data_IF_909519815947
#
_entry.id   IF_909519815947
#
_cell.length_a   1.000
_cell.length_b   1.000
_cell.length_c   1.000
_cell.angle_alpha   90.00
_cell.angle_beta   90.00
_cell.angle_gamma   90.00
#
_symmetry.space_group_name_H-M   'P 1'
#
loop_
_entity.id
_entity.type
_entity.pdbx_description
1 polymer ?
#
# COMPACT_ATOMS: atom_id res chain seq x y z
N UNK A 1 -14.00 -34.09 19.38
CA UNK A 1 -13.54 -35.57 19.35
C UNK A 1 -13.86 -36.14 20.15
N UNK A 2 -14.61 -37.86 20.17
CA UNK A 2 -14.45 -38.32 20.75
C UNK A 2 -13.10 -39.07 21.73
N UNK A 3 -12.97 -39.40 22.60
CA UNK A 3 -11.28 -39.80 23.00
C UNK A 3 -11.05 -41.59 21.85
N UNK A 4 -10.29 -40.80 21.17
CA UNK A 4 -9.40 -41.86 20.51
C UNK A 4 -9.01 -43.17 21.17
N UNK A 5 -9.58 -44.40 20.33
CA UNK A 5 -9.60 -45.48 21.28
C UNK A 5 -7.91 -45.69 21.44
N UNK A 6 -7.01 -46.57 22.04
CA UNK A 6 -5.51 -46.38 22.15
C UNK A 6 -5.25 -47.48 21.06
N UNK A 7 -5.88 -47.55 20.05
CA UNK A 7 -5.01 -48.26 19.05
C UNK A 7 -5.38 -47.93 17.45
N UNK A 8 -5.57 -46.64 17.68
CA UNK A 8 -6.33 -45.81 16.28
C UNK A 8 -4.78 -45.42 15.64
N UNK A 9 -4.78 -45.47 14.60
CA UNK A 9 -3.41 -45.57 13.13
C UNK A 9 -3.76 -43.67 12.95
N UNK A 10 -3.87 -42.93 14.06
CA UNK A 10 -3.76 -41.50 13.50
C UNK A 10 -2.84 -41.13 12.14
N UNK A 11 -2.18 -41.95 11.56
CA UNK A 11 -1.49 -41.76 10.22
C UNK A 11 -2.52 -42.25 9.00
N UNK A 12 -3.45 -43.22 9.47
CA UNK A 12 -4.30 -43.68 8.38
C UNK A 12 -5.72 -43.26 8.69
N UNK A 13 -5.33 -42.68 9.69
CA UNK A 13 -7.00 -42.28 10.03
C UNK A 13 -7.53 -40.90 9.00
N UNK A 14 -8.33 -40.93 8.28
CA UNK A 14 -9.20 -39.87 8.02
C UNK A 14 -9.51 -38.58 9.34
N UNK A 15 -9.51 -37.11 8.84
CA UNK A 15 -10.34 -36.12 9.81
C UNK A 15 -11.95 -36.40 9.88
N UNK A 16 -11.95 -36.49 8.18
CA UNK A 16 -13.62 -36.83 7.89
C UNK A 16 -13.78 -37.57 7.20
N UNK A 17 -14.77 -38.79 7.41
CA UNK A 17 -15.23 -39.88 6.52
C UNK A 17 -15.12 -39.21 5.16
N UNK A 18 -14.67 -40.37 3.40
CA UNK A 18 -14.95 -39.98 2.67
C UNK A 18 -16.34 -40.16 2.39
N UNK A 19 -16.79 -39.14 1.61
CA UNK A 19 -18.25 -39.79 1.01
C UNK A 19 -18.28 -41.17 -0.08
N UNK A 20 -19.59 -41.35 -0.19
CA UNK A 20 -19.81 -42.86 -0.36
C UNK A 20 -19.50 -42.85 -1.54
N UNK A 21 -18.71 -44.19 -2.10
CA UNK A 21 -18.10 -44.78 -3.04
C UNK A 21 -16.10 -44.07 -3.18
N UNK A 22 -15.70 -43.12 -2.15
CA UNK A 22 -14.42 -42.72 -2.68
C UNK A 22 -13.57 -42.71 -0.97
N UNK A 23 -11.86 -43.27 -1.68
CA UNK A 23 -11.30 -43.73 -0.96
C UNK A 23 -10.78 -42.63 -0.52
N UNK A 24 -9.55 -42.59 0.82
CA UNK A 24 -9.13 -41.29 1.33
C UNK A 24 -7.80 -41.79 0.64
N UNK A 25 -7.16 -40.63 -0.29
CA UNK A 25 -5.71 -40.98 -0.93
C UNK A 25 -4.60 -39.93 0.23
N UNK A 26 -3.69 -40.70 0.37
CA UNK A 26 -2.96 -39.41 2.05
C UNK A 26 -2.00 -39.34 0.69
N UNK A 27 -1.96 -39.89 -0.51
CA UNK A 27 -0.44 -39.48 -1.21
C UNK A 27 -0.53 -37.94 -1.71
N UNK A 28 -1.97 -37.41 -1.80
CA UNK A 28 -1.81 -36.26 -2.07
C UNK A 28 -1.35 -35.44 -3.74
N UNK A 29 -1.18 -35.82 -4.45
CA UNK A 29 -0.68 -35.30 -5.80
C UNK A 29 -1.09 -33.65 -5.33
N UNK A 30 -0.42 -32.60 -6.27
CA UNK A 30 -0.88 -31.09 -6.45
C UNK A 30 -1.71 -30.70 -6.36
N UNK A 31 -3.19 -30.09 -5.59
CA UNK A 31 -4.18 -29.69 -5.98
C UNK A 31 -4.48 -28.52 -7.34
N UNK A 32 -5.21 -28.60 -8.17
CA UNK A 32 -5.74 -27.49 -8.85
C UNK A 32 -5.48 -26.04 -8.07
N UNK A 33 -5.82 -25.88 -6.46
CA UNK A 33 -6.53 -24.83 -5.51
C UNK A 33 -4.61 -24.62 -4.94
N UNK A 34 -3.79 -25.89 -4.86
CA UNK A 34 -2.18 -24.98 -4.35
C UNK A 34 -1.98 -24.51 -5.83
N UNK A 35 -1.92 -25.20 -6.87
CA UNK A 35 -1.50 -24.38 -7.84
C UNK A 35 -1.75 -22.69 -8.20
N UNK A 36 -2.81 -22.83 -8.21
CA UNK A 36 -3.69 -21.33 -8.57
C UNK A 36 -3.45 -20.61 -7.40
N UNK A 37 -3.06 -20.96 -6.00
CA UNK A 37 -2.05 -20.41 -5.64
C UNK A 37 -0.78 -19.65 -5.38
N UNK A 38 -0.65 -20.75 -5.77
CA UNK A 38 1.21 -20.09 -6.12
C UNK A 38 1.51 -19.27 -7.29
N UNK A 39 0.50 -19.86 -8.52
CA UNK A 39 0.20 -18.29 -9.81
C UNK A 39 -0.14 -17.17 -9.51
N UNK A 40 -1.29 -17.48 -8.57
CA UNK A 40 -2.21 -16.05 -8.37
C UNK A 40 -0.83 -15.09 -7.01
N UNK A 41 -0.46 -16.06 -6.31
CA UNK A 41 0.81 -15.35 -5.46
C UNK A 41 2.10 -14.22 -6.21
N UNK A 42 2.56 -15.39 -7.21
CA UNK A 42 3.85 -14.90 -7.84
C UNK A 42 3.41 -13.86 -8.22
N UNK A 43 1.84 -13.26 -9.45
CA UNK A 43 1.77 -12.64 -10.10
C UNK A 43 1.60 -11.22 -9.36
N UNK A 44 0.79 -11.67 -8.54
CA UNK A 44 0.04 -10.77 -7.86
C UNK A 44 1.43 -9.48 -6.61
N UNK A 45 2.06 -10.74 -6.17
CA UNK A 45 3.14 -10.31 -5.37
C UNK A 45 4.57 -9.78 -6.00
N UNK A 46 4.73 -10.00 -7.69
CA UNK A 46 5.56 -9.74 -8.60
C UNK A 46 5.32 -7.86 -8.56
N UNK A 47 3.95 -7.60 -9.22
CA UNK A 47 3.57 -6.42 -9.12
C UNK A 47 3.24 -5.37 -8.10
N UNK A 48 3.08 -6.13 -6.68
CA UNK A 48 3.31 -5.41 -5.45
C UNK A 48 4.93 -4.95 -5.12
N UNK A 49 5.69 -6.07 -5.23
CA UNK A 49 7.35 -5.33 -5.31
C UNK A 49 8.24 -4.59 -6.20
N UNK A 50 7.24 -4.30 -7.57
CA UNK A 50 7.19 -3.53 -8.79
C UNK A 50 6.92 -1.95 -8.39
N UNK A 51 5.52 -1.96 -7.51
CA UNK A 51 4.81 -1.05 -7.73
C UNK A 51 5.71 -0.30 -6.09
N UNK A 52 6.27 -1.23 -4.89
CA UNK A 52 6.84 -0.49 -4.07
C UNK A 52 8.35 -0.18 -4.63
N UNK A 53 9.11 -1.11 -5.63
CA UNK A 53 10.07 -0.22 -5.79
C UNK A 53 10.17 0.70 -6.56
N UNK A 54 9.24 1.09 -7.01
CA UNK A 54 8.50 2.27 -8.04
C UNK A 54 8.16 3.81 -6.68
N UNK A 55 7.64 3.15 -5.93
CA UNK A 55 7.71 3.93 -4.51
C UNK A 55 8.73 4.64 -4.21
N UNK A 56 9.83 3.48 -3.74
CA UNK A 56 11.31 4.11 -3.12
C UNK A 56 11.65 4.38 -3.26
N UNK A 57 11.95 4.45 -5.60
CA UNK A 57 12.31 5.57 -6.08
C UNK A 57 11.72 6.99 -6.04
N UNK A 58 10.67 6.90 -5.96
CA UNK A 58 10.07 8.47 -6.46
C UNK A 58 10.41 9.17 -4.08
N UNK A 59 10.40 8.54 -3.41
CA UNK A 59 10.52 8.90 -1.93
C UNK A 59 11.77 9.30 -2.17
N UNK A 60 12.75 8.57 -2.21
CA UNK A 60 14.39 8.79 -2.54
C UNK A 60 14.53 9.78 -3.69
N UNK A 61 13.91 9.73 -4.90
CA UNK A 61 14.70 10.89 -5.88
C UNK A 61 13.73 11.92 -5.72
N UNK A 62 12.46 11.75 -4.98
CA UNK A 62 11.50 13.04 -5.62
C UNK A 62 11.42 13.71 -4.16
N UNK A 63 11.23 13.16 -2.99
CA UNK A 63 10.73 13.69 -1.78
C UNK A 63 11.47 13.76 -0.79
N UNK A 64 12.48 12.76 -0.79
CA UNK A 64 13.72 12.95 -0.51
C UNK A 64 13.48 13.20 1.26
N UNK A 65 12.64 12.67 1.74
CA UNK A 65 12.25 12.21 3.36
C UNK A 65 11.47 10.97 3.08
N UNK A 66 11.69 10.23 4.44
CA UNK A 66 11.06 8.99 5.15
C UNK A 66 9.85 9.26 5.67
N UNK A 67 8.90 9.21 4.68
CA UNK A 67 7.91 9.07 5.73
C UNK A 67 7.50 8.20 6.56
N UNK A 68 6.82 7.80 7.28
CA UNK A 68 6.18 6.58 8.06
C UNK A 68 5.62 5.28 7.42
N UNK A 69 4.05 6.25 6.47
CA UNK A 69 3.89 5.00 5.30
C UNK A 69 4.92 4.30 4.93
N UNK A 70 5.71 4.86 4.06
CA UNK A 70 7.15 3.75 3.46
C UNK A 70 7.36 2.71 4.36
N UNK A 71 7.50 3.11 5.87
CA UNK A 71 7.90 1.51 6.41
C UNK A 71 6.34 1.13 6.71
N UNK A 72 5.42 1.59 7.02
CA UNK A 72 4.42 0.47 7.18
C UNK A 72 3.80 -0.18 6.09
N UNK A 73 4.30 0.17 4.95
CA UNK A 73 4.01 -0.17 3.40
C UNK A 73 5.06 -1.27 3.05
N UNK A 74 6.01 -1.22 3.62
CA UNK A 74 7.05 -2.32 3.85
C UNK A 74 6.71 -3.48 4.86
N UNK A 75 6.20 -3.22 5.56
CA UNK A 75 6.06 -4.26 6.59
C UNK A 75 4.85 -5.00 6.11
N UNK A 76 4.13 -4.36 5.75
CA UNK A 76 2.80 -4.97 4.71
C UNK A 76 3.24 -5.78 3.82
N UNK A 77 4.18 -5.98 2.90
CA UNK A 77 4.63 -6.39 1.89
C UNK A 77 5.31 -7.73 2.87
N UNK A 78 6.24 -7.20 3.65
CA UNK A 78 6.91 -8.69 4.24
C UNK A 78 6.30 -9.56 4.87
N UNK A 79 4.89 -8.96 5.79
CA UNK A 79 3.71 -9.75 6.05
C UNK A 79 2.99 -10.18 5.15
N UNK A 80 3.04 -10.10 4.04
CA UNK A 80 1.90 -10.75 3.05
C UNK A 80 2.94 -12.21 2.87
N UNK A 81 4.38 -11.58 2.45
CA UNK A 81 5.32 -12.91 2.08
C UNK A 81 5.02 -13.54 2.96
N UNK A 82 5.47 -13.68 4.68
CA UNK A 82 5.22 -14.43 5.63
C UNK A 82 4.04 -15.35 5.71
N UNK A 83 2.76 -14.83 5.05
CA UNK A 83 1.23 -14.89 4.89
C UNK A 83 1.66 -16.27 3.99
N UNK A 84 1.97 -15.72 2.76
CA UNK A 84 2.27 -17.30 1.63
C UNK A 84 3.52 -18.00 2.09
N UNK A 85 4.66 -17.83 3.05
CA UNK A 85 4.86 -18.61 3.36
C UNK A 85 4.46 -19.51 4.16
N UNK A 86 3.81 -19.51 5.20
CA UNK A 86 2.97 -20.07 6.14
C UNK A 86 2.00 -21.08 5.10
N UNK A 87 1.19 -20.32 4.74
CA UNK A 87 0.44 -21.80 3.62
C UNK A 87 1.05 -22.39 2.94
N UNK A 88 2.73 -22.38 2.26
CA UNK A 88 3.27 -22.87 1.98
C UNK A 88 3.44 -24.42 2.80
N UNK A 89 3.60 -24.08 3.74
CA UNK A 89 4.06 -25.12 5.10
C UNK A 89 2.61 -25.47 5.07
N UNK A 90 1.52 -24.83 5.22
CA UNK A 90 0.27 -26.11 5.61
C UNK A 90 -0.29 -26.53 4.36
N UNK A 91 0.42 -25.88 2.60
CA UNK A 91 -0.11 -26.87 1.74
C UNK A 91 0.73 -28.55 1.79
N UNK A 92 1.86 -28.60 2.81
CA UNK A 92 2.31 -30.10 3.01
C UNK A 92 1.15 -30.58 4.29
N UNK A 93 0.40 -30.67 4.94
CA UNK A 93 -0.19 -30.87 5.61
C UNK A 93 -1.88 -30.97 5.79
N UNK A 94 -2.14 -30.88 3.87
CA UNK A 94 -3.46 -30.77 3.54
C UNK A 94 -4.06 -29.58 3.14
N UNK A 95 -3.67 -28.45 3.16
CA UNK A 95 -3.94 -27.23 2.55
C UNK A 95 -4.46 -27.41 1.10
N UNK A 96 -5.60 -27.32 0.77
CA UNK A 96 -6.07 -27.57 -0.58
C UNK A 96 -6.30 -28.73 -1.05
N UNK A 97 -6.01 -29.06 0.04
CA UNK A 97 -7.16 -31.13 -0.62
C UNK A 97 -7.78 -31.68 -0.10
N UNK A 98 -8.76 -32.51 -0.13
CA UNK A 98 -10.31 -32.39 0.75
C UNK A 98 -10.10 -33.03 1.87
N UNK A 99 -10.88 -32.56 2.59
CA UNK A 99 -10.97 -32.91 4.24
C UNK A 99 -10.23 -34.82 4.86
N UNK A 100 -10.93 -35.27 3.64
CA UNK A 100 -11.23 -36.55 3.88
C UNK A 100 -9.68 -37.53 3.33
N UNK A 101 -8.73 -36.66 2.62
CA UNK A 101 -7.46 -36.67 2.03
C UNK A 101 -6.31 -36.81 3.38
N UNK A 102 -6.79 -35.75 4.47
CA UNK A 102 -5.78 -35.38 5.61
C UNK A 102 -5.59 -36.31 6.57
N UNK A 103 -4.64 -36.55 7.22
CA UNK A 103 -4.88 -37.76 8.03
C UNK A 103 -5.05 -36.68 9.57
N UNK A 104 -5.35 -37.35 10.71
CA UNK A 104 -5.22 -37.01 11.75
C UNK A 104 -3.91 -36.52 12.62
N UNK A 105 -2.79 -37.01 12.06
CA UNK A 105 -1.45 -36.79 12.15
C UNK A 105 -0.90 -35.26 11.66
N UNK A 106 -1.46 -35.19 10.68
CA UNK A 106 -1.60 -34.19 9.54
C UNK A 106 -2.43 -32.87 10.28
N UNK A 107 -3.50 -33.02 10.49
CA UNK A 107 -4.59 -31.97 11.65
C UNK A 107 -3.48 -31.60 12.54
N UNK A 108 -2.55 -31.94 13.15
CA UNK A 108 -2.11 -31.32 14.24
C UNK A 108 -0.88 -30.46 13.87
N UNK A 109 -0.35 -30.58 12.96
CA UNK A 109 0.99 -29.88 12.22
C UNK A 109 -0.11 -28.71 11.07
N UNK A 110 -0.96 -29.29 10.78
CA UNK A 110 -2.05 -27.82 10.00
C UNK A 110 -2.32 -26.55 10.77
N UNK A 111 -3.16 -27.52 12.52
CA UNK A 111 -3.90 -26.69 13.30
C UNK A 111 -2.10 -25.26 13.81
N UNK A 112 -1.01 -26.08 14.21
CA UNK A 112 0.15 -25.41 14.43
C UNK A 112 0.78 -24.21 13.22
N UNK A 113 0.42 -24.51 12.23
CA UNK A 113 0.98 -23.63 11.28
C UNK A 113 -0.81 -22.30 10.43
N UNK A 114 -1.88 -22.88 11.34
CA UNK A 114 -3.42 -22.22 11.17
C UNK A 114 -2.70 -20.53 11.72
N UNK A 115 -2.21 -20.38 13.18
CA UNK A 115 -2.06 -19.54 14.07
C UNK A 115 -1.46 -18.85 12.84
N UNK A 116 -0.08 -19.00 12.83
CA UNK A 116 0.83 -18.10 12.49
C UNK A 116 0.68 -17.51 10.83
N UNK A 117 -0.53 -18.48 10.17
CA UNK A 117 -1.08 -17.61 8.84
C UNK A 117 -2.13 -16.92 8.99
N UNK A 118 -2.93 -17.12 10.03
CA UNK A 118 -4.04 -16.30 10.10
C UNK A 118 -3.67 -14.78 11.02
N UNK A 119 -2.48 -14.88 12.14
CA UNK A 119 -1.97 -13.50 12.19
C UNK A 119 -1.20 -12.79 11.54
N UNK A 120 -0.13 -13.23 10.81
CA UNK A 120 0.12 -12.65 9.28
C UNK A 120 -1.03 -12.19 8.17
N UNK A 121 -1.92 -12.97 8.18
CA UNK A 121 -3.32 -12.10 6.97
C UNK A 121 -3.93 -11.25 8.07
N UNK A 122 -3.87 -11.30 9.22
CA UNK A 122 -4.88 -10.13 10.04
C UNK A 122 -3.69 -8.71 10.02
N UNK A 123 -2.46 -8.91 10.05
CA UNK A 123 -1.71 -7.78 10.31
C UNK A 123 -1.18 -7.00 8.99
N UNK A 124 -1.22 -7.70 7.89
CA UNK A 124 -0.80 -7.31 6.25
C UNK A 124 -2.24 -6.15 5.99
N UNK A 125 -2.83 -6.35 6.03
CA UNK A 125 -4.36 -5.26 5.58
C UNK A 125 -4.52 -4.34 7.11
N UNK A 126 -4.26 -4.59 7.99
CA UNK A 126 -3.89 -3.51 8.63
C UNK A 126 -2.92 -2.42 8.71
N UNK A 127 -1.68 -2.93 8.36
CA UNK A 127 -0.53 -2.45 7.87
C UNK A 127 -0.79 -1.14 7.01
N UNK A 128 -1.48 -2.20 5.90
CA UNK A 128 -1.72 -1.47 4.36
C UNK A 128 -2.81 -0.32 4.51
N UNK A 129 -3.92 -0.39 5.51
CA UNK A 129 -4.67 0.62 5.78
C UNK A 129 -4.04 1.86 6.44
N UNK A 130 -3.55 1.48 7.58
CA UNK A 130 -2.80 2.48 8.14
C UNK A 130 -1.81 3.35 7.30
N UNK A 131 -1.47 2.57 6.25
CA UNK A 131 -0.12 3.48 5.31
C UNK A 131 -1.03 4.10 4.55
N UNK A 132 -2.44 3.98 4.06
CA UNK A 132 -3.38 4.97 3.42
C UNK A 132 -4.04 5.53 4.20
N UNK A 133 -4.18 5.73 5.43
CA UNK A 133 -5.11 6.55 6.58
C UNK A 133 -3.82 7.45 7.01
N UNK A 134 -2.44 6.98 6.69
CA UNK A 134 -1.16 7.92 6.84
C UNK A 134 -0.96 9.18 5.75
N UNK A 135 -1.29 8.60 4.54
CA UNK A 135 -1.71 9.30 3.03
C UNK A 135 -3.15 10.58 3.60
N UNK A 136 -4.21 10.15 3.88
CA UNK A 136 -5.12 10.86 3.79
C UNK A 136 -5.03 11.79 4.64
N UNK A 137 -4.55 11.51 5.66
CA UNK A 137 -4.45 12.59 6.94
C UNK A 137 -3.67 13.75 5.93
N UNK A 138 -2.74 13.77 5.24
CA UNK A 138 -2.44 14.72 4.65
C UNK A 138 -2.61 15.37 3.57
N UNK A 139 -3.80 15.09 3.42
CA UNK A 139 -4.81 15.58 2.04
C UNK A 139 -5.50 17.35 2.45
N UNK A 140 -6.18 16.27 3.69
CA UNK A 140 -7.18 17.86 4.19
C UNK A 140 -6.66 18.77 5.59
N UNK A 141 -6.30 19.62 6.09
CA UNK A 141 -6.27 20.22 7.33
C UNK A 141 -7.47 20.05 7.92
N UNK A 142 -8.65 19.65 7.54
CA UNK A 142 -10.13 20.28 8.40
C UNK A 142 -9.78 19.40 9.26
N UNK A 143 -10.00 19.78 10.77
CA UNK A 143 -9.68 19.35 11.87
C UNK A 143 -11.03 17.95 12.37
N UNK A 144 -12.24 18.25 11.28
CA UNK A 144 -13.11 17.26 11.76
C UNK A 144 -12.87 15.45 10.23
N UNK A 145 -11.99 16.05 9.55
CA UNK A 145 -11.15 14.51 8.48
C UNK A 145 -10.17 14.50 9.44
N UNK A 146 -9.04 14.80 9.69
CA UNK A 146 -7.79 14.41 10.58
C UNK A 146 -8.65 13.53 12.20
N UNK A 147 -10.00 13.98 13.02
CA UNK A 147 -10.25 13.39 13.96
C UNK A 147 -10.51 12.10 13.22
N UNK A 148 -11.69 11.71 12.55
CA UNK A 148 -12.65 10.49 11.39
C UNK A 148 -10.84 10.06 11.02
N UNK A 149 -10.02 10.30 10.77
CA UNK A 149 -8.71 9.90 10.08
C UNK A 149 -8.17 8.69 11.46
N UNK A 150 -7.93 9.28 12.56
CA UNK A 150 -7.34 8.94 14.05
C UNK A 150 -8.80 7.74 14.45
N UNK A 151 -9.80 8.01 14.45
CA UNK A 151 -10.73 7.41 14.98
C UNK A 151 -10.67 6.11 14.40
N UNK A 152 -10.81 6.03 12.83
CA UNK A 152 -10.34 4.76 12.01
C UNK A 152 -9.33 4.21 12.59
N UNK A 153 -7.87 4.87 12.59
CA UNK A 153 -6.79 4.30 12.93
C UNK A 153 -6.70 3.57 13.97
N UNK A 154 -6.68 4.27 15.09
CA UNK A 154 -7.33 3.47 16.63
C UNK A 154 -7.80 2.42 16.30
N UNK A 155 -9.29 2.52 15.69
CA UNK A 155 -10.49 1.51 16.03
C UNK A 155 -9.87 -0.21 14.79
N UNK A 156 -8.91 0.09 13.99
CA UNK A 156 -8.17 -0.66 13.20
C UNK A 156 -6.93 -1.26 14.11
N UNK A 157 -6.63 -0.62 15.12
CA UNK A 157 -5.32 -1.15 15.84
C UNK A 157 -6.13 -2.04 17.25
N UNK A 158 -6.87 -1.38 18.04
CA UNK A 158 -7.48 -1.83 18.65
C UNK A 158 -8.59 -3.34 18.40
N UNK A 159 -8.75 -3.58 17.34
CA UNK A 159 -9.31 -4.86 16.82
C UNK A 159 -8.26 -5.40 16.39
N UNK A 160 -7.35 -5.40 15.41
CA UNK A 160 -6.38 -6.11 15.32
C UNK A 160 -4.79 -6.60 16.61
N UNK A 161 -5.19 -5.88 17.66
CA UNK A 161 -4.45 -6.34 18.68
C UNK A 161 -5.37 -7.33 19.54
N UNK A 162 -6.79 -7.26 19.84
CA UNK A 162 -7.57 -7.92 20.30
C UNK A 162 -7.95 -9.31 19.37
N UNK A 163 -8.27 -9.38 18.33
CA UNK A 163 -8.09 -10.41 17.50
C UNK A 163 -6.49 -11.49 17.55
N UNK A 164 -5.34 -10.87 17.83
CA UNK A 164 -4.31 -11.56 18.10
C UNK A 164 -4.28 -11.71 19.29
N UNK A 165 -4.62 -11.06 20.69
CA UNK A 165 -4.54 -11.71 21.79
C UNK A 165 -5.63 -13.08 21.92
N UNK A 166 -6.82 -12.64 21.25
CA UNK A 166 -8.38 -13.94 21.22
C UNK A 166 -7.19 -15.30 20.49
N UNK A 167 -6.46 -14.97 19.39
CA UNK A 167 -6.08 -16.23 19.03
C UNK A 167 -4.94 -16.83 19.12
N UNK A 168 -4.26 -15.73 20.34
CA UNK A 168 -2.90 -16.62 21.04
C UNK A 168 -3.63 -17.30 22.17
N UNK A 169 -4.84 -16.78 23.01
CA UNK A 169 -4.81 -17.34 24.63
C UNK A 169 -6.36 -18.31 24.02
N UNK A 170 -7.46 -17.65 24.16
CA UNK A 170 -8.60 -18.54 24.21
C UNK A 170 -9.30 -19.24 22.95
N UNK A 171 -8.71 -18.78 21.73
CA UNK A 171 -9.56 -19.56 20.37
C UNK A 171 -7.82 -19.72 19.87
N UNK A 172 -7.00 -20.34 20.36
CA UNK A 172 -6.05 -21.01 19.98
C UNK A 172 -6.40 -22.75 19.61
N UNK A 173 -5.86 -22.48 17.79
CA UNK A 173 -6.18 -23.50 17.08
C UNK A 173 -5.49 -24.65 17.80
N UNK A 174 -4.61 -25.01 18.36
CA UNK A 174 -4.13 -25.99 19.08
C UNK A 174 -5.12 -26.52 20.31
N UNK A 175 -5.87 -25.96 20.52
CA UNK A 175 -7.09 -26.46 22.06
C UNK A 175 -8.06 -27.00 21.34
N UNK A 176 -8.39 -28.25 22.08
CA UNK A 176 -9.55 -28.99 22.16
C UNK A 176 -10.58 -28.13 22.41
N UNK A 177 -11.57 -27.55 21.12
CA UNK A 177 -12.81 -27.19 21.81
C UNK A 177 -12.72 -25.27 21.24
N UNK A 178 -11.71 -25.19 20.70
CA UNK A 178 -11.52 -23.66 20.04
C UNK A 178 -12.81 -23.48 18.69
N UNK A 179 -12.71 -24.40 17.92
CA UNK A 179 -13.25 -24.17 17.07
C UNK A 179 -14.66 -23.98 16.51
N UNK A 180 -15.86 -23.21 17.83
CA UNK A 180 -16.39 -22.18 17.90
C UNK A 180 -15.68 -20.56 18.14
N UNK A 181 -15.26 -20.73 18.97
CA UNK A 181 -14.49 -19.54 18.91
C UNK A 181 -13.87 -18.95 17.78
N UNK A 182 -12.62 -19.94 16.92
CA UNK A 182 -12.51 -19.37 15.72
C UNK A 182 -13.65 -19.09 14.82
N UNK A 183 -14.74 -20.14 14.32
CA UNK A 183 -15.11 -19.52 13.80
C UNK A 183 -16.21 -18.27 14.22
N UNK A 184 -16.44 -17.66 14.70
CA UNK A 184 -16.96 -16.54 15.48
C UNK A 184 -16.02 -15.36 15.06
N UNK A 185 -14.59 -15.18 16.01
CA UNK A 185 -13.50 -14.99 15.22
C UNK A 185 -13.40 -14.79 13.84
N UNK A 186 -13.04 -15.50 12.82
CA UNK A 186 -13.24 -15.94 11.36
C UNK A 186 -14.39 -14.84 10.93
N UNK A 187 -15.82 -15.13 11.12
CA UNK A 187 -16.98 -13.99 10.78
C UNK A 187 -16.55 -12.74 10.80
N UNK A 188 -16.76 -12.27 12.21
CA UNK A 188 -16.25 -11.08 12.61
C UNK A 188 -15.23 -10.47 12.36
N UNK A 189 -13.99 -10.85 11.78
CA UNK A 189 -12.97 -10.57 11.01
C UNK A 189 -13.54 -9.83 10.07
N UNK A 190 -14.35 -10.79 8.72
CA UNK A 190 -14.80 -10.95 7.85
C UNK A 190 -15.60 -9.18 7.90
N UNK A 191 -16.58 -9.36 8.97
CA UNK A 191 -17.24 -7.72 9.08
C UNK A 191 -16.69 -6.62 9.21
N UNK A 192 -15.51 -6.51 10.32
CA UNK A 192 -14.60 -5.86 10.63
C UNK A 192 -13.99 -5.49 9.31
N UNK A 193 -13.38 -6.05 8.71
CA UNK A 193 -12.59 -5.84 7.25
C UNK A 193 -13.31 -5.09 5.96
N UNK A 194 -14.29 -5.66 5.90
CA UNK A 194 -15.17 -4.90 4.85
C UNK A 194 -15.33 -3.43 5.25
N UNK A 195 -16.15 -3.46 6.57
CA UNK A 195 -16.54 -2.32 7.35
C UNK A 195 -15.31 -1.13 7.32
N UNK A 196 -14.28 -1.59 7.56
CA UNK A 196 -13.12 -0.51 7.29
C UNK A 196 -12.50 -0.56 5.93
N UNK A 197 -12.44 -1.14 4.99
CA UNK A 197 -12.15 -0.89 3.86
C UNK A 197 -13.54 0.51 3.60
N UNK A 198 -14.77 0.00 3.98
CA UNK A 198 -16.11 1.21 3.16
C UNK A 198 -15.47 2.23 4.01
N UNK A 199 -15.03 2.46 4.97
CA UNK A 199 -14.61 3.73 6.02
C UNK A 199 -13.64 4.25 5.23
N UNK A 200 -12.74 3.50 4.59
CA UNK A 200 -11.57 4.36 3.87
C UNK A 200 -12.32 4.70 2.59
N UNK A 201 -13.03 4.41 1.94
CA UNK A 201 -13.37 4.44 0.69
C UNK A 201 -14.17 5.78 0.71
N UNK A 202 -15.09 5.78 1.71
CA UNK A 202 -16.03 6.75 2.12
C UNK A 202 -15.14 8.28 2.38
N UNK A 203 -14.00 8.04 2.94
CA UNK A 203 -13.37 9.13 4.16
C UNK A 203 -13.37 10.32 2.94
N UNK A 204 -12.83 10.27 2.14
CA UNK A 204 -12.32 11.23 0.93
C UNK A 204 -13.25 11.61 0.20
N UNK A 205 -14.50 10.97 -0.02
CA UNK A 205 -15.55 11.56 -1.22
C UNK A 205 -15.80 13.01 -0.56
N UNK A 206 -16.57 13.44 0.89
CA UNK A 206 -16.86 14.78 1.10
C UNK A 206 -15.79 15.60 1.01
N UNK A 207 -14.57 15.37 0.97
CA UNK A 207 -13.78 16.28 0.81
C UNK A 207 -13.51 17.02 -0.93
N UNK A 208 -14.05 15.72 -1.44
CA UNK A 208 -13.86 15.44 -2.74
C UNK A 208 -14.63 16.55 -3.55
N UNK A 209 -16.00 16.09 -3.01
CA UNK A 209 -17.54 16.79 -3.65
C UNK A 209 -17.23 18.18 -3.42
N UNK A 210 -16.85 19.08 -2.29
CA UNK A 210 -16.81 20.18 -2.17
C UNK A 210 -15.79 21.23 -2.84
N UNK A 211 -14.88 20.20 -3.06
CA UNK A 211 -13.80 20.89 -3.92
C UNK A 211 -14.05 21.21 -5.41
N UNK A 212 -13.75 22.52 -5.75
CA UNK A 212 -14.37 22.60 -7.44
C UNK A 212 -12.59 22.25 -8.38
N UNK A 213 -12.61 20.78 -7.86
CA UNK A 213 -11.40 20.03 -8.53
C UNK A 213 -11.22 20.46 -9.98
N UNK A 214 -9.83 20.61 -10.95
CA UNK A 214 -10.38 20.34 -12.67
C UNK A 214 -10.65 18.86 -13.07
N UNK A 215 -11.05 18.77 -13.91
CA UNK A 215 -11.46 17.44 -14.71
C UNK A 215 -10.27 16.02 -14.55
N UNK A 216 -8.94 16.69 -15.17
CA UNK A 216 -7.72 15.68 -15.29
C UNK A 216 -7.77 14.99 -13.73
N UNK A 217 -7.66 15.92 -12.23
CA UNK A 217 -7.07 15.52 -11.18
C UNK A 217 -8.65 14.84 -10.89
N UNK A 218 -9.85 14.90 -11.33
CA UNK A 218 -11.20 14.06 -10.65
C UNK A 218 -10.93 12.63 -11.57
N UNK A 219 -10.28 12.48 -12.93
CA UNK A 219 -9.67 11.39 -13.55
C UNK A 219 -9.05 10.34 -12.30
N UNK A 220 -8.01 10.76 -12.03
CA UNK A 220 -6.94 10.27 -11.03
C UNK A 220 -7.43 9.79 -9.76
N UNK A 221 -8.19 10.26 -9.36
CA UNK A 221 -9.04 10.11 -8.07
C UNK A 221 -9.96 9.06 -8.18
N UNK A 222 -10.55 9.22 -9.46
CA UNK A 222 -11.50 8.27 -9.88
C UNK A 222 -10.84 7.06 -10.30
N UNK A 223 -9.73 6.59 -10.67
CA UNK A 223 -8.86 5.50 -10.52
C UNK A 223 -8.48 5.33 -9.72
N UNK A 224 -8.35 6.04 -8.59
CA UNK A 224 -7.49 5.13 -7.22
C UNK A 224 -8.78 4.38 -6.57
N UNK A 225 -9.99 5.33 -6.88
CA UNK A 225 -11.37 4.86 -6.11
C UNK A 225 -11.80 3.38 -6.60
N UNK A 226 -11.56 3.25 -8.06
CA UNK A 226 -11.59 1.85 -8.49
C UNK A 226 -10.73 1.30 -8.29
N UNK A 227 -9.38 1.55 -7.56
CA UNK A 227 -8.95 0.25 -8.02
C UNK A 227 -8.62 -0.03 -5.82
N UNK A 228 -9.50 1.43 -5.24
CA UNK A 228 -9.41 0.92 -4.23
C UNK A 228 -10.87 -0.27 -3.73
N UNK A 229 -11.68 0.16 -4.55
CA UNK A 229 -12.83 -0.80 -4.76
C UNK A 229 -12.97 -2.41 -5.04
N UNK A 230 -12.31 -2.54 -5.71
CA UNK A 230 -10.97 -3.97 -6.61
C UNK A 230 -10.69 -4.44 -5.39
N UNK A 231 -10.38 -4.09 -4.28
CA UNK A 231 -9.75 -4.79 -2.76
C UNK A 231 -11.06 -4.90 -2.39
N UNK A 232 -12.03 -3.95 -1.85
CA UNK A 232 -13.15 -4.49 -1.09
C UNK A 232 -13.70 -5.01 -2.12
N UNK A 233 -14.31 -5.62 -3.37
CA UNK A 233 -14.44 -6.46 -3.85
C UNK A 233 -14.27 -8.06 -3.24
N UNK A 234 -12.58 -7.97 -3.75
CA UNK A 234 -12.15 -9.04 -2.79
C UNK A 234 -12.05 -9.78 -1.73
N UNK A 235 -12.52 -8.82 -0.51
CA UNK A 235 -12.67 -8.72 0.66
C UNK A 235 -14.64 -9.38 0.85
N UNK A 236 -14.99 -9.09 -0.32
CA UNK A 236 -16.62 -9.32 -0.11
C UNK A 236 -17.14 -10.64 -0.78
N UNK A 237 -16.07 -11.05 -1.80
CA UNK A 237 -16.13 -12.22 -2.52
C UNK A 237 -15.49 -13.65 -1.36
N UNK A 238 -14.40 -13.10 -0.29
CA UNK A 238 -13.95 -13.73 0.56
C UNK A 238 -14.85 -14.57 1.47
N UNK A 239 -16.10 -13.49 1.69
CA UNK A 239 -16.94 -13.22 2.98
C UNK A 239 -18.06 -14.74 3.09
N UNK A 240 -18.70 -15.46 1.87
CA UNK A 240 -19.17 -16.92 1.41
C UNK A 240 -18.61 -17.82 2.17
N UNK A 241 -16.93 -17.48 1.59
CA UNK A 241 -16.53 -19.00 2.17
C UNK A 241 -15.64 -19.21 3.20
N UNK A 242 -15.64 -18.11 3.86
CA UNK A 242 -15.28 -17.83 5.61
C UNK A 242 -16.86 -18.54 6.15
N UNK A 243 -18.02 -18.59 5.48
CA UNK A 243 -19.19 -18.90 6.20
C UNK A 243 -19.54 -20.25 5.55
N UNK A 244 -19.26 -20.63 4.48
CA UNK A 244 -19.00 -22.29 4.63
C UNK A 244 -18.06 -22.90 5.06
N UNK A 245 -17.29 -22.35 5.53
CA UNK A 245 -16.03 -23.26 5.94
C UNK A 245 -16.52 -23.63 7.36
N UNK A 246 -17.27 -23.16 7.87
CA UNK A 246 -17.91 -23.42 9.29
C UNK A 246 -18.73 -24.66 9.18
N UNK A 247 -19.92 -25.02 8.04
CA UNK A 247 -20.49 -25.60 8.07
C UNK A 247 -20.30 -27.42 6.84
N UNK A 248 -19.40 -27.06 5.54
CA UNK A 248 -18.75 -28.15 4.70
C UNK A 248 -17.86 -29.00 5.86
N UNK A 249 -17.58 -30.14 5.27
CA UNK A 249 -17.01 -31.25 5.80
C UNK A 249 -15.47 -30.86 5.05
N UNK A 250 -15.72 -30.09 4.26
CA UNK A 250 -14.84 -30.26 3.15
C UNK A 250 -13.72 -28.82 3.71
N UNK A 251 -13.67 -28.75 5.02
CA UNK A 251 -13.03 -26.89 5.31
C UNK A 251 -11.88 -26.76 4.80
N UNK A 252 -10.59 -27.89 4.53
CA UNK A 252 -9.26 -27.69 4.36
C UNK A 252 -9.36 -27.39 2.74
N UNK A 253 -10.17 -27.68 1.42
CA UNK A 253 -10.06 -27.20 -0.02
C UNK A 253 -11.03 -25.75 0.24
N UNK A 254 -11.89 -25.34 1.22
CA UNK A 254 -12.86 -24.24 1.08
C UNK A 254 -11.90 -23.32 1.64
N UNK A 255 -11.08 -23.19 2.48
CA UNK A 255 -10.21 -22.48 3.08
C UNK A 255 -8.99 -21.98 1.89
N UNK A 256 -8.23 -23.42 1.43
CA UNK A 256 -7.66 -22.69 0.16
C UNK A 256 -8.31 -21.99 -0.63
N UNK A 257 -9.39 -22.06 -0.91
CA UNK A 257 -10.13 -21.58 -2.27
C UNK A 257 -10.87 -19.87 -1.39
N UNK A 258 -10.54 -19.78 -0.19
CA UNK A 258 -10.67 -18.52 0.68
C UNK A 258 -9.30 -17.96 0.66
N UNK A 259 -8.00 -18.63 0.44
CA UNK A 259 -7.00 -18.23 0.83
C UNK A 259 -6.37 -17.53 -0.48
N UNK A 260 -6.27 -18.37 -2.03
CA UNK A 260 -6.38 -17.44 -3.01
C UNK A 260 -6.91 -15.81 -3.38
N UNK A 261 -8.03 -15.97 -2.81
CA UNK A 261 -8.53 -14.14 -2.43
C UNK A 261 -7.86 -13.07 -1.63
N UNK A 262 -7.85 -13.95 -0.68
CA UNK A 262 -6.63 -13.38 0.32
C UNK A 262 -5.40 -12.80 -0.27
N UNK A 263 -4.57 -13.51 -0.69
CA UNK A 263 -3.58 -13.12 -1.75
C UNK A 263 -3.77 -11.48 -2.52
N UNK A 264 -5.02 -11.82 -3.27
CA UNK A 264 -5.62 -10.89 -4.21
C UNK A 264 -5.74 -10.11 -3.29
N UNK A 265 -6.17 -9.82 -2.34
CA UNK A 265 -6.36 -8.96 -1.31
C UNK A 265 -5.39 -8.05 -0.81
N UNK A 266 -4.64 -8.89 0.07
CA UNK A 266 -3.17 -7.88 0.40
C UNK A 266 -1.81 -7.88 -0.64
N UNK A 267 -1.93 -7.96 -1.76
CA UNK A 267 -0.96 -8.14 -2.91
C UNK A 267 -1.86 -6.76 -3.55
N UNK A 268 -3.02 -6.76 -4.07
CA UNK A 268 -4.01 -5.49 -4.34
C UNK A 268 -3.86 -4.17 -3.57
N UNK A 269 -4.16 -4.01 -2.29
CA UNK A 269 -4.25 -3.48 -1.32
C UNK A 269 -2.60 -2.70 -1.57
N UNK A 270 -1.55 -3.51 -1.22
CA UNK A 270 -0.26 -2.51 -1.28
C UNK A 270 -0.24 -2.16 -2.63
N UNK A 271 -0.60 -2.44 -3.61
CA UNK A 271 -0.40 -1.66 -5.03
C UNK A 271 -1.71 -0.38 -5.25
N UNK A 272 -2.56 -0.54 -4.60
CA UNK A 272 -3.72 0.88 -4.54
C UNK A 272 -2.67 1.94 -3.63
N UNK A 273 -2.18 0.87 -2.48
CA UNK A 273 -1.50 2.10 -1.33
C UNK A 273 -0.58 3.01 -2.57
N UNK A 274 0.19 2.34 -3.13
CA UNK A 274 1.46 2.64 -3.70
C UNK A 274 1.01 3.91 -4.82
N UNK A 275 -0.19 3.16 -5.66
CA UNK A 275 -0.97 4.01 -6.69
C UNK A 275 -1.42 5.68 -5.76
N UNK A 276 -2.06 5.47 -4.93
CA UNK A 276 -2.47 6.55 -4.25
C UNK A 276 -1.61 7.82 -3.85
N UNK A 277 -0.14 7.62 -3.37
CA UNK A 277 0.82 8.47 -3.19
C UNK A 277 1.47 8.71 -4.61
N UNK A 278 1.24 7.95 -5.57
CA UNK A 278 2.25 8.35 -7.06
C UNK A 278 1.27 9.79 -7.63
N UNK A 279 0.32 9.95 -6.69
CA UNK A 279 -1.04 11.25 -7.60
C UNK A 279 -0.36 12.96 -7.78
N UNK A 280 0.80 13.10 -7.03
CA UNK A 280 1.91 14.08 -7.33
C UNK A 280 2.86 13.92 -8.38
N UNK A 281 3.36 12.59 -8.07
CA UNK A 281 4.20 12.16 -9.41
C UNK A 281 3.99 11.99 -10.70
N UNK A 282 2.71 11.02 -10.95
CA UNK A 282 2.07 11.41 -12.15
C UNK A 282 1.41 12.52 -12.96
N UNK A 283 1.63 13.53 -12.02
CA UNK A 283 1.08 15.02 -12.80
C UNK A 283 2.39 15.36 -13.07
N UNK A 284 3.66 15.32 -12.60
CA UNK A 284 5.12 15.55 -13.17
C UNK A 284 5.35 15.25 -14.13
N UNK A 285 5.27 13.40 -14.11
CA UNK A 285 6.15 12.68 -14.63
C UNK A 285 5.60 12.06 -15.83
N UNK A 286 3.69 11.67 -15.92
CA UNK A 286 3.19 11.26 -17.14
C UNK A 286 3.20 11.95 -18.38
N UNK A 287 3.38 13.99 -18.34
CA UNK A 287 3.29 14.15 -19.72
C UNK A 287 4.75 13.87 -20.24
N UNK A 288 6.00 13.60 -19.68
CA UNK A 288 7.08 12.93 -19.92
C UNK A 288 7.42 11.74 -20.25
N UNK A 289 6.54 10.53 -19.48
CA UNK A 289 6.51 9.27 -19.90
C UNK A 289 5.40 8.84 -21.13
N UNK A 290 4.17 9.49 -21.25
CA UNK A 290 3.44 9.89 -22.41
C UNK A 290 4.16 10.12 -23.83
N UNK A 291 4.92 11.33 -23.50
CA UNK A 291 5.69 11.87 -24.72
C UNK A 291 6.55 10.66 -25.05
N UNK A 292 7.98 10.06 -24.04
CA UNK A 292 8.55 8.89 -24.64
C UNK A 292 8.17 7.49 -24.60
N UNK A 293 6.23 7.24 -24.27
CA UNK A 293 6.08 5.98 -24.94
C UNK A 293 5.06 6.59 -26.47
N UNK A 294 5.46 7.55 -27.21
CA UNK A 294 5.15 8.29 -28.12
C UNK A 294 3.33 7.95 -28.38
N UNK A 295 2.66 8.00 -27.22
CA UNK A 295 1.24 8.40 -26.99
C UNK A 295 0.76 9.56 -27.02
N UNK A 296 1.48 10.73 -27.30
CA UNK A 296 0.93 11.90 -27.61
C UNK A 296 0.15 11.92 -28.93
N UNK A 297 -0.74 12.48 -28.73
CA UNK A 297 -1.30 13.08 -29.91
C UNK A 297 -0.63 14.25 -30.13
N UNK A 298 0.01 14.31 -31.35
CA UNK A 298 0.45 15.53 -31.84
C UNK A 298 -0.70 17.09 -32.00
N UNK A 299 -1.04 17.37 -31.07
CA UNK A 299 -1.67 18.71 -30.91
C UNK A 299 -1.27 19.79 -32.09
N UNK A 300 -1.84 19.73 -33.21
CA UNK A 300 -0.93 20.79 -34.58
C UNK A 300 -1.46 22.01 -33.62
N UNK A 301 -0.02 22.37 -33.71
CA UNK A 301 -0.06 23.98 -33.50
C UNK A 301 -1.53 24.34 -34.80
N UNK A 302 -2.39 25.08 -33.87
CA UNK A 302 -3.42 25.95 -35.03
C UNK A 302 -2.95 26.89 -35.45
N UNK A 303 -2.31 26.75 -37.09
CA UNK A 303 -2.16 27.94 -37.67
C UNK A 303 -2.50 28.96 -37.37
N UNK A 304 -1.59 29.99 -37.30
CA UNK A 304 -1.96 31.66 -37.03
C UNK A 304 -2.46 31.69 -38.88
N UNK A 305 -4.17 32.36 -39.15
CA UNK A 305 -3.66 32.44 -40.53
C UNK A 305 -3.43 33.95 -41.21
N UNK A 306 -2.34 33.83 -41.55
CA UNK A 306 -2.31 35.37 -42.19
C UNK A 306 -3.41 35.56 -43.35
N UNK A 307 -4.45 36.23 -42.83
CA UNK A 307 -5.14 36.66 -43.95
C UNK A 307 -5.58 38.92 -44.31
N UNK A 308 -4.58 39.36 -44.38
CA UNK A 308 -5.06 40.87 -45.39
C UNK A 308 -5.45 41.97 -44.78
N UNK A 309 -4.29 43.14 -44.94
CA UNK A 309 -4.57 44.14 -45.05
C UNK A 309 -5.73 44.68 -45.99
N UNK A 310 -6.27 46.00 -45.70
CA UNK A 310 -6.93 46.46 -46.57
C UNK A 310 -8.10 47.92 -45.90
N UNK A 311 -7.51 49.18 -45.68
CA UNK A 311 -8.21 50.05 -45.75
C UNK A 311 -7.62 51.54 -44.80
N UNK A 312 -6.89 51.94 -45.07
CA UNK A 312 -6.47 53.11 -44.68
C UNK A 312 -7.65 53.86 -44.15
N UNK A 313 -7.03 55.06 -42.71
CA UNK A 313 -7.19 56.48 -42.38
C UNK A 313 -6.66 56.84 -41.80
N UNK A 314 -5.65 57.41 -42.08
CA UNK A 314 -5.42 58.85 -41.19
C UNK A 314 -4.93 59.06 -40.12
N UNK A 315 -4.02 59.53 -39.22
CA UNK A 315 -3.64 60.27 -38.61
C UNK A 315 -2.58 60.36 -37.47
N UNK A 316 -1.21 61.26 -37.68
CA UNK A 316 -0.38 61.74 -36.46
C UNK A 316 0.32 60.61 -35.96
N UNK A 317 1.12 60.90 -35.09
CA UNK A 317 2.55 60.27 -34.58
C UNK A 317 2.62 60.39 -33.33
N UNK A 318 3.61 59.29 -32.64
CA UNK A 318 4.26 59.52 -31.50
C UNK A 318 5.13 58.30 -31.28
N UNK A 319 6.44 58.42 -31.07
CA UNK A 319 7.98 57.13 -31.14
C UNK A 319 7.74 56.24 -29.97
N UNK A 320 7.99 55.04 -31.03
CA UNK A 320 8.37 54.36 -30.47
C UNK A 320 10.09 53.44 -30.70
N UNK A 321 10.49 53.95 -30.02
CA UNK A 321 12.52 53.44 -30.11
C UNK A 321 12.78 52.38 -30.58
N UNK A 322 12.59 51.60 -32.06
CA UNK A 322 13.78 50.70 -32.13
C UNK A 322 14.70 50.54 -31.93
N UNK A 323 15.09 49.31 -30.74
CA UNK A 323 16.73 48.67 -30.83
C UNK A 323 16.55 47.66 -31.37
N UNK A 324 17.62 48.22 -32.83
CA UNK A 324 17.93 47.47 -33.97
C UNK A 324 19.77 47.21 -33.21
N UNK A 325 19.81 45.85 -33.29
CA UNK A 325 21.36 45.38 -33.94
C UNK A 325 22.56 45.20 -33.34
N UNK A 326 23.24 45.39 -32.25
CA UNK A 326 24.25 44.75 -32.04
C UNK A 326 25.40 44.17 -33.38
N UNK A 327 25.80 44.81 -34.08
CA UNK A 327 26.92 44.47 -35.33
C UNK A 327 28.28 44.53 -34.56
N UNK A 328 29.10 43.61 -34.42
CA UNK A 328 30.29 43.33 -34.58
C UNK A 328 31.45 44.37 -35.52
N UNK A 329 32.45 45.05 -35.27
CA UNK A 329 33.78 45.07 -35.49
C UNK A 329 34.46 46.20 -35.32
N UNK A 330 35.62 46.30 -34.53
CA UNK A 330 36.83 47.02 -34.44
C UNK A 330 36.91 48.33 -34.67
N UNK A 331 37.61 49.18 -34.07
CA UNK A 331 38.69 49.36 -34.31
C UNK A 331 39.90 49.71 -33.31
N UNK A 332 41.08 48.84 -34.11
CA UNK A 332 42.42 49.56 -33.77
C UNK A 332 42.94 50.57 -33.05
N UNK A 333 44.03 50.42 -32.27
CA UNK A 333 44.86 51.59 -32.40
C UNK A 333 45.23 52.74 -31.23
N UNK A 334 46.10 52.09 -30.03
CA UNK A 334 47.10 53.38 -29.18
C UNK A 334 46.67 53.89 -27.96
N UNK A 335 47.24 53.93 -27.11
CA UNK A 335 48.50 54.08 -26.39
C UNK A 335 48.82 53.59 -24.78
N UNK A 336 49.49 53.47 -24.13
CA UNK A 336 50.23 53.36 -23.25
C UNK A 336 49.70 53.97 -22.16
N UNK A 337 49.68 52.96 -20.69
CA UNK A 337 50.99 53.06 -20.06
C UNK A 337 51.33 51.86 -18.88
N UNK A 338 52.42 51.06 -19.02
CA UNK A 338 52.97 50.85 -17.52
C UNK A 338 52.31 50.01 -16.85
N UNK A 339 52.35 48.82 -16.25
CA UNK A 339 52.55 47.94 -14.85
C UNK A 339 54.11 48.43 -14.47
N UNK A 340 54.31 48.02 -13.05
CA UNK A 340 54.04 46.63 -12.96
C UNK A 340 53.83 46.83 -11.32
N UNK A 341 53.61 45.20 -10.44
CA UNK A 341 53.91 44.36 -9.14
C UNK A 341 53.59 44.93 -7.82
N UNK A 342 52.62 44.04 -7.21
CA UNK A 342 53.28 42.81 -6.85
C UNK A 342 53.26 42.79 -5.59
N UNK A 343 52.83 41.84 -4.59
CA UNK A 343 53.15 41.27 -3.09
C UNK A 343 52.04 41.83 -2.04
N UNK A 344 51.29 40.48 -1.09
CA UNK A 344 51.60 40.17 -1.03
C UNK A 344 51.69 39.66 0.80
N UNK A 345 50.90 38.73 1.53
CA UNK A 345 51.24 38.05 2.99
C UNK A 345 50.31 39.01 4.07
N UNK A 346 50.04 38.45 5.13
CA UNK A 346 50.01 37.04 5.31
C UNK A 346 49.34 37.17 6.51
N UNK A 347 48.56 35.85 7.50
CA UNK A 347 48.74 35.10 8.66
C UNK A 347 47.81 35.95 10.02
N UNK A 348 47.17 35.08 10.30
CA UNK A 348 46.89 35.17 12.16
C UNK A 348 45.98 34.27 12.43
N UNK A 349 45.63 33.22 13.30
CA UNK A 349 45.22 32.74 14.06
C UNK A 349 44.80 32.91 14.98
N UNK A 350 43.99 32.83 16.35
CA UNK A 350 43.69 32.56 17.38
C UNK A 350 42.39 32.30 18.08
N UNK A 351 42.00 31.12 19.17
CA UNK A 351 41.14 30.86 19.70
C UNK A 351 40.58 31.91 20.72
N UNK A 352 39.32 31.60 21.04
CA UNK A 352 38.51 31.12 22.54
C UNK A 352 37.70 31.30 23.06
N UNK A 353 36.35 30.01 23.28
CA UNK A 353 36.34 29.88 24.43
C UNK A 353 36.54 29.60 25.74
N UNK A 354 36.20 29.39 27.15
CA UNK A 354 34.25 29.46 27.64
C UNK A 354 34.26 30.28 29.01
N UNK A 355 32.72 30.14 29.24
CA UNK A 355 32.26 30.48 30.75
C UNK A 355 31.36 31.77 30.76
N UNK A 356 30.19 30.94 31.01
CA UNK A 356 29.73 30.91 32.44
C UNK A 356 29.93 32.30 33.73
N UNK A 357 28.65 32.74 34.15
CA UNK A 357 28.13 32.97 35.27
C UNK A 357 26.89 33.85 35.49
N UNK A 358 25.97 33.48 36.17
CA UNK A 358 24.93 34.52 37.14
C UNK A 358 24.22 35.74 36.73
N UNK A 359 23.14 35.86 36.83
CA UNK A 359 22.46 35.33 37.84
C UNK A 359 20.40 35.90 37.94
N UNK A 360 20.20 35.15 39.05
CA UNK A 360 18.71 35.66 40.01
C UNK A 360 17.67 35.36 39.40
N UNK A 361 16.71 34.64 39.89
CA UNK A 361 15.42 34.81 40.68
C UNK A 361 15.05 36.02 41.30
N UNK A 362 13.79 37.03 41.31
CA UNK A 362 12.80 35.98 41.35
C UNK A 362 11.45 36.62 41.39
N UNK A 363 10.37 36.75 41.38
CA UNK A 363 8.96 37.24 40.97
C UNK A 363 8.07 36.75 40.20
N UNK A 364 7.20 36.66 39.95
CA UNK A 364 5.64 36.56 41.19
C UNK A 364 4.65 36.11 40.23
N UNK A 365 4.08 35.07 41.30
CA UNK A 365 2.68 33.91 41.18
C UNK A 365 1.81 35.17 41.73
N UNK A 366 0.71 35.79 41.29
CA UNK A 366 -0.48 35.97 42.15
C UNK A 366 -1.75 36.50 41.24
N UNK A 367 -2.92 35.78 40.68
CA UNK A 367 -3.93 36.68 40.55
C UNK A 367 -4.45 35.30 39.99
#
# INVERSE_FOLDING_TARGET
MATLDPGVNIYNTSVVPPPIGQESNFDRPLSDVQLATITVFAVTYFLATVSLALRYATSALVVKEWELDVVLITLAWGTALGYFISVCFMMKYGWGSHAWDVSLADMVQYNKYLSPTTLTYMWSPTLTKLSILSVLYRISPARGYQISVYVIAIALLIYTITFTVLLSGPCNPKDVGSGVCLNNLAISQVVLNIATDLSIIILPLPTLHSLQIPFRQKVVVGCILSIGSAVLIASIVRAPYVRIMATNPDFTRKQAEAGVWSLVELNMGIVCNNLMRLKPFLRTYLPRVLTFLGLTAKSKPQGENPSKSSGNWRGRPSHSYQLNSLEHDDPHHKSFRKEPSVDEAAFGDLDKEPSRHNGSTDDILRS
#
